data_IF_179474718283
#
_entry.id   IF_179474718283
#
_cell.length_a   1.000
_cell.length_b   1.000
_cell.length_c   1.000
_cell.angle_alpha   90.00
_cell.angle_beta   90.00
_cell.angle_gamma   90.00
#
_symmetry.space_group_name_H-M   'P 1'
#
loop_
_entity.id
_entity.type
_entity.pdbx_description
1 polymer ?
#
# COMPACT_ATOMS: atom_id res chain seq x y z
N UNK A 1 5.45 -24.81 -22.14
CA UNK A 1 6.77 -24.79 -21.72
C UNK A 1 6.92 -25.68 -20.09
N UNK A 2 7.15 -27.06 -19.64
CA UNK A 2 7.51 -27.26 -18.45
C UNK A 2 8.51 -27.17 -18.34
N UNK A 3 8.74 -26.90 -17.00
CA UNK A 3 9.78 -27.04 -16.19
C UNK A 3 10.93 -25.80 -15.83
N UNK A 4 10.26 -24.61 -16.71
CA UNK A 4 11.47 -23.19 -16.88
C UNK A 4 11.54 -22.57 -15.49
N UNK A 5 10.29 -22.58 -14.64
CA UNK A 5 10.14 -22.13 -13.52
C UNK A 5 11.49 -22.48 -12.29
N UNK A 6 11.77 -23.74 -12.16
CA UNK A 6 12.25 -25.07 -11.83
C UNK A 6 14.02 -24.48 -12.22
N UNK A 7 14.47 -23.97 -13.50
CA UNK A 7 15.57 -23.98 -13.85
C UNK A 7 15.93 -22.33 -13.14
N UNK A 8 14.95 -21.60 -13.49
CA UNK A 8 14.77 -20.46 -13.06
C UNK A 8 15.44 -19.81 -11.49
N UNK A 9 15.16 -20.97 -11.04
CA UNK A 9 15.08 -20.88 -9.16
C UNK A 9 16.61 -21.40 -8.91
N UNK A 10 16.75 -22.82 -9.98
CA UNK A 10 18.31 -22.86 -9.56
C UNK A 10 19.26 -22.29 -10.15
N UNK A 11 19.11 -21.25 -11.08
CA UNK A 11 19.91 -20.35 -11.87
C UNK A 11 20.01 -19.18 -10.85
N UNK A 12 18.97 -19.07 -9.97
CA UNK A 12 18.98 -17.43 -8.63
C UNK A 12 19.85 -18.02 -7.97
N UNK A 13 19.57 -19.33 -7.19
CA UNK A 13 20.32 -19.85 -6.10
C UNK A 13 21.94 -20.44 -6.32
N UNK A 14 22.15 -20.69 -7.76
CA UNK A 14 23.83 -21.35 -7.98
C UNK A 14 24.54 -19.51 -8.26
N UNK A 15 23.91 -18.28 -8.56
CA UNK A 15 24.50 -16.97 -8.67
C UNK A 15 24.27 -16.50 -7.63
N UNK A 16 23.46 -16.51 -6.14
CA UNK A 16 23.08 -16.08 -4.83
C UNK A 16 24.69 -17.01 -4.30
N UNK A 17 24.91 -18.18 -4.27
CA UNK A 17 26.05 -19.09 -3.57
C UNK A 17 27.60 -18.39 -4.81
N UNK A 18 27.28 -17.74 -6.03
CA UNK A 18 28.78 -17.27 -6.36
C UNK A 18 29.10 -16.19 -5.73
N UNK A 19 27.92 -15.71 -5.50
CA UNK A 19 28.22 -13.86 -4.90
C UNK A 19 27.72 -13.71 -3.35
N UNK A 20 27.87 -15.02 -2.74
CA UNK A 20 27.84 -14.47 -1.24
C UNK A 20 29.02 -13.78 -0.57
N UNK A 21 29.06 -13.15 0.45
CA UNK A 21 27.43 -12.73 0.78
C UNK A 21 26.42 -11.72 -0.04
N UNK A 22 25.57 -12.44 0.23
CA UNK A 22 23.91 -11.50 -0.45
C UNK A 22 23.02 -11.86 0.60
N UNK A 23 21.85 -11.25 -0.27
CA UNK A 23 20.57 -11.42 0.21
C UNK A 23 19.81 -11.59 -1.30
N UNK A 24 18.98 -12.39 -0.63
CA UNK A 24 18.04 -12.85 -1.98
C UNK A 24 16.80 -12.74 -1.69
N UNK A 25 16.07 -11.64 -2.63
CA UNK A 25 14.89 -11.25 -2.04
C UNK A 25 13.49 -12.05 -3.23
N UNK A 26 12.29 -12.45 -2.62
CA UNK A 26 11.49 -12.74 -3.38
C UNK A 26 10.15 -12.22 -2.75
N UNK A 27 9.68 -11.21 -3.99
CA UNK A 27 8.32 -10.19 -3.26
C UNK A 27 7.20 -11.29 -3.74
N UNK A 28 6.14 -11.25 -3.85
CA UNK A 28 5.12 -12.09 -3.60
C UNK A 28 4.83 -13.76 -3.78
N UNK A 29 5.82 -14.21 -2.72
CA UNK A 29 5.89 -15.56 -2.95
C UNK A 29 4.94 -16.25 -2.61
N UNK A 30 3.85 -16.10 -2.81
CA UNK A 30 2.45 -16.68 -3.01
C UNK A 30 1.78 -17.06 -4.54
N UNK A 31 3.05 -16.37 -5.58
CA UNK A 31 2.34 -16.50 -6.82
C UNK A 31 2.96 -17.94 -7.08
N UNK A 32 3.86 -18.45 -6.15
CA UNK A 32 5.18 -19.72 -6.58
C UNK A 32 4.72 -20.43 -4.94
N UNK A 33 4.62 -20.16 -4.19
CA UNK A 33 4.32 -20.82 -2.98
C UNK A 33 3.01 -21.17 -2.53
N UNK A 34 2.03 -21.36 -2.73
CA UNK A 34 0.62 -21.59 -3.16
C UNK A 34 0.09 -23.01 -2.38
N UNK A 35 -0.69 -23.17 -1.32
CA UNK A 35 -0.76 -24.62 -0.91
C UNK A 35 -2.18 -25.33 -1.86
N UNK A 36 -1.71 -26.34 -2.38
CA UNK A 36 -3.09 -27.05 -3.24
C UNK A 36 -4.41 -26.71 -2.77
N UNK A 37 -5.24 -26.45 -3.87
CA UNK A 37 -6.45 -26.80 -3.92
C UNK A 37 -6.92 -27.84 -4.56
N UNK A 38 -8.00 -28.49 -4.33
CA UNK A 38 -8.58 -30.35 -4.83
C UNK A 38 -9.14 -29.86 -5.67
N UNK A 39 -8.74 -28.93 -6.80
CA UNK A 39 -8.92 -29.03 -8.52
C UNK A 39 -7.97 -29.73 -9.84
N UNK A 40 -8.86 -30.52 -9.75
CA UNK A 40 -7.83 -31.04 -11.18
C UNK A 40 -7.83 -30.12 -12.21
N UNK A 41 -7.06 -29.98 -12.44
CA UNK A 41 -6.21 -29.28 -13.62
C UNK A 41 -4.81 -28.93 -13.92
N UNK A 42 -4.23 -29.40 -15.43
CA UNK A 42 -2.54 -29.59 -15.52
C UNK A 42 -1.88 -28.88 -15.58
N UNK A 43 -2.20 -27.45 -14.86
CA UNK A 43 -1.73 -26.49 -14.96
C UNK A 43 -0.79 -26.05 -13.58
N UNK A 44 -0.85 -27.45 -12.58
CA UNK A 44 -0.49 -27.61 -11.61
C UNK A 44 1.01 -28.00 -11.00
N UNK A 45 1.45 -29.16 -12.09
CA UNK A 45 2.24 -29.50 -12.49
C UNK A 45 3.89 -28.81 -12.21
N UNK A 46 3.66 -27.32 -13.23
CA UNK A 46 4.88 -26.19 -13.18
C UNK A 46 5.22 -25.61 -12.06
N UNK A 47 3.88 -25.37 -11.30
CA UNK A 47 4.30 -24.50 -10.27
C UNK A 47 4.64 -25.66 -8.80
N UNK A 48 4.36 -27.01 -9.05
CA UNK A 48 4.65 -27.75 -7.99
C UNK A 48 6.20 -28.24 -8.23
N UNK A 49 6.37 -28.08 -9.36
CA UNK A 49 8.17 -28.48 -9.65
C UNK A 49 8.91 -26.84 -8.89
N UNK A 50 8.51 -25.88 -9.49
CA UNK A 50 8.80 -24.87 -9.11
C UNK A 50 9.03 -24.48 -7.77
N UNK A 51 8.06 -24.78 -6.90
CA UNK A 51 8.22 -24.59 -5.21
C UNK A 51 8.99 -25.80 -4.70
N UNK A 52 8.94 -27.08 -5.10
CA UNK A 52 9.79 -28.28 -4.53
C UNK A 52 11.21 -28.10 -5.11
N UNK A 53 11.36 -27.33 -6.14
CA UNK A 53 12.94 -26.78 -6.48
C UNK A 53 13.21 -25.50 -5.54
N UNK A 54 12.86 -24.56 -5.49
CA UNK A 54 12.74 -23.75 -4.01
C UNK A 54 13.10 -24.15 -2.86
N UNK A 55 12.41 -25.30 -2.14
CA UNK A 55 11.93 -25.96 -0.98
C UNK A 55 13.63 -26.76 -1.19
N UNK A 56 14.15 -27.18 -2.01
CA UNK A 56 15.56 -28.55 -2.40
C UNK A 56 16.52 -27.17 -2.14
N UNK A 57 16.75 -26.22 -2.92
CA UNK A 57 17.49 -25.16 -2.52
C UNK A 57 17.86 -24.64 -1.56
N UNK A 58 17.03 -24.53 -0.69
CA UNK A 58 17.11 -23.75 0.52
C UNK A 58 17.35 -24.69 1.66
N UNK A 59 17.17 -26.03 1.22
CA UNK A 59 17.17 -27.03 1.96
C UNK A 59 19.08 -27.14 2.44
N UNK A 60 19.51 -27.27 0.66
CA UNK A 60 21.19 -27.15 0.39
C UNK A 60 21.97 -26.32 0.91
N UNK A 61 21.70 -25.23 1.88
CA UNK A 61 22.12 -24.01 2.45
C UNK A 61 22.63 -25.06 3.94
N UNK A 62 22.97 -26.33 4.02
CA UNK A 62 23.69 -26.62 5.24
C UNK A 62 24.82 -26.43 5.52
N UNK A 63 25.25 -25.04 6.43
CA UNK A 63 26.48 -24.62 6.24
C UNK A 63 26.11 -23.07 6.56
N UNK A 64 27.21 -21.80 6.58
CA UNK A 64 26.73 -21.07 6.90
C UNK A 64 27.75 -20.01 5.35
N UNK A 65 26.28 -20.29 4.79
CA UNK A 65 26.65 -20.14 2.73
C UNK A 65 26.80 -18.32 2.80
N UNK A 66 26.72 -17.96 3.90
CA UNK A 66 26.63 -16.65 3.70
C UNK A 66 25.43 -16.00 3.15
N UNK A 67 24.41 -16.11 2.68
CA UNK A 67 22.86 -16.40 1.44
C UNK A 67 21.82 -15.79 2.97
N UNK A 68 21.75 -14.80 2.85
CA UNK A 68 20.15 -14.73 3.50
C UNK A 68 18.77 -14.70 1.94
N UNK A 69 17.70 -15.89 2.53
CA UNK A 69 16.64 -15.24 1.89
C UNK A 69 15.43 -15.07 2.51
N UNK A 70 15.10 -13.51 1.65
CA UNK A 70 13.89 -12.42 2.44
C UNK A 70 12.53 -12.99 1.10
N UNK A 71 11.72 -12.96 2.26
CA UNK A 71 10.31 -13.05 1.23
C UNK A 71 9.21 -12.29 1.59
N UNK A 72 8.17 -12.01 0.22
CA UNK A 72 7.25 -10.72 0.84
C UNK A 72 6.14 -11.61 0.21
N UNK A 73 4.61 -11.51 1.24
CA UNK A 73 3.23 -11.68 0.42
C UNK A 73 2.11 -10.91 1.32
N UNK A 74 1.47 -10.57 0.83
CA UNK A 74 0.21 -10.07 1.45
C UNK A 74 -0.80 -11.37 2.18
N UNK A 75 -0.26 -12.90 1.51
CA UNK A 75 -1.35 -13.74 2.06
C UNK A 75 -1.08 -14.44 2.25
N UNK A 76 -0.23 -15.09 3.62
CA UNK A 76 0.41 -16.04 4.46
C UNK A 76 -0.20 -16.94 4.76
N UNK A 77 -1.91 -16.82 4.55
CA UNK A 77 -2.45 -17.53 4.73
C UNK A 77 -3.05 -19.00 3.81
N UNK A 78 -2.05 -18.76 2.79
CA UNK A 78 -2.59 -19.72 1.30
C UNK A 78 -1.44 -20.20 1.02
N UNK A 79 -0.20 -19.84 2.08
CA UNK A 79 1.15 -20.47 1.81
C UNK A 79 1.04 -21.93 1.87
N UNK A 80 2.24 -22.33 1.18
CA UNK A 80 2.19 -24.19 1.77
C UNK A 80 3.26 -23.84 3.09
N UNK A 81 2.67 -25.11 3.80
CA UNK A 81 3.56 -25.37 5.03
C UNK A 81 4.89 -25.58 4.85
N UNK A 82 5.21 -26.24 3.99
CA UNK A 82 6.38 -26.66 3.81
C UNK A 82 7.36 -25.67 3.59
N UNK A 83 6.95 -24.43 2.96
CA UNK A 83 8.14 -23.50 3.21
C UNK A 83 8.42 -22.73 4.42
N UNK A 84 7.70 -22.37 5.56
CA UNK A 84 7.88 -22.21 6.74
C UNK A 84 8.22 -23.22 7.75
N UNK A 85 8.66 -24.18 7.75
CA UNK A 85 9.49 -25.19 8.59
C UNK A 85 10.96 -24.81 8.73
N UNK A 86 11.60 -24.78 9.74
CA UNK A 86 12.74 -24.84 10.30
C UNK A 86 13.77 -25.02 9.10
N UNK A 87 14.78 -24.25 8.91
CA UNK A 87 15.73 -24.08 7.82
C UNK A 87 15.08 -23.42 6.48
N UNK A 88 13.61 -23.16 6.56
CA UNK A 88 13.81 -22.21 5.14
C UNK A 88 12.74 -21.12 5.94
N UNK A 89 11.86 -20.66 5.54
CA UNK A 89 11.62 -19.58 5.98
C UNK A 89 10.66 -19.65 7.37
N UNK A 90 12.24 -19.95 8.74
CA UNK A 90 11.52 -20.00 9.91
C UNK A 90 11.53 -18.80 10.55
N UNK A 91 11.74 -17.56 10.16
CA UNK A 91 11.73 -16.26 10.31
C UNK A 91 10.26 -15.49 9.91
N UNK A 92 9.38 -15.25 10.51
CA UNK A 92 8.07 -14.28 9.86
C UNK A 92 8.10 -13.64 10.90
N UNK A 93 8.12 -12.32 10.14
CA UNK A 93 7.72 -10.78 10.42
C UNK A 93 6.72 -10.19 9.85
N UNK A 94 5.81 -9.74 11.13
CA UNK A 94 4.68 -8.66 10.06
C UNK A 94 4.69 -7.47 10.37
N UNK A 95 4.26 -6.76 9.17
CA UNK A 95 4.17 -5.53 8.65
C UNK A 95 3.04 -4.93 8.86
N UNK A 96 3.06 -4.31 9.96
CA UNK A 96 1.18 -4.07 10.12
C UNK A 96 1.31 -2.54 9.41
N UNK A 97 -0.37 -1.75 10.06
CA UNK A 97 -0.54 -0.35 9.19
C UNK A 97 0.31 0.38 10.37
N UNK A 98 0.62 1.68 10.16
CA UNK A 98 1.70 2.11 10.93
C UNK A 98 0.48 3.12 11.71
N UNK A 99 0.78 3.14 12.74
CA UNK A 99 0.58 4.08 13.91
C UNK A 99 0.43 5.27 13.47
N UNK A 100 -0.12 6.30 14.45
CA UNK A 100 0.36 7.85 14.22
C UNK A 100 1.46 8.37 14.27
N UNK A 101 2.41 7.75 15.15
CA UNK A 101 3.74 8.10 15.49
C UNK A 101 4.70 7.31 13.58
N UNK A 102 4.62 6.42 13.66
CA UNK A 102 4.77 5.99 12.37
C UNK A 102 4.31 6.46 10.96
N UNK A 103 3.13 6.96 11.10
CA UNK A 103 2.14 7.81 9.81
C UNK A 103 3.53 9.36 9.99
N UNK A 104 3.81 9.71 10.99
CA UNK A 104 4.92 11.19 10.82
C UNK A 104 6.10 11.32 10.20
N UNK A 105 6.77 9.73 10.57
CA UNK A 105 8.62 9.29 10.32
C UNK A 105 7.86 9.34 8.86
N UNK A 106 7.12 8.55 8.25
CA UNK A 106 6.41 8.18 6.71
C UNK A 106 6.23 9.59 5.97
N UNK A 107 5.80 10.21 6.67
CA UNK A 107 5.42 11.76 6.39
C UNK A 107 6.94 12.54 5.98
N UNK A 108 7.77 12.61 6.98
CA UNK A 108 8.91 12.99 7.23
C UNK A 108 9.80 12.71 5.84
N UNK A 109 9.67 11.11 5.80
CA UNK A 109 10.36 10.40 5.00
C UNK A 109 9.94 10.85 3.26
N UNK A 110 8.32 10.93 3.43
CA UNK A 110 8.13 11.33 1.62
C UNK A 110 8.41 12.90 1.60
N UNK A 111 8.50 13.45 2.77
CA UNK A 111 8.86 14.88 2.34
C UNK A 111 10.16 15.15 2.13
N UNK A 112 11.37 14.45 2.27
CA UNK A 112 12.59 14.90 1.87
C UNK A 112 12.67 15.12 0.20
N UNK A 113 13.86 16.10 0.08
CA UNK A 113 13.71 16.36 -1.24
C UNK A 113 12.49 17.48 -1.44
N UNK A 114 11.25 17.89 -1.05
CA UNK A 114 10.21 19.01 -1.48
C UNK A 114 10.19 19.94 -0.44
N UNK A 115 10.16 20.85 -1.37
CA UNK A 115 9.99 22.83 -0.21
C UNK A 115 8.72 22.62 0.38
N UNK A 116 8.56 22.30 1.38
CA UNK A 116 7.64 22.69 2.10
C UNK A 116 7.73 23.96 3.07
N UNK A 117 6.18 24.81 2.63
CA UNK A 117 6.11 25.92 4.17
C UNK A 117 5.98 25.77 5.37
N UNK A 118 6.61 26.56 6.46
CA UNK A 118 6.34 26.67 7.45
C UNK A 118 5.07 26.29 8.25
N UNK A 119 4.30 26.38 7.67
CA UNK A 119 2.68 25.85 8.39
C UNK A 119 2.50 24.05 8.22
N UNK A 120 3.05 23.81 7.49
CA UNK A 120 3.06 22.13 7.54
C UNK A 120 3.02 21.81 8.78
N UNK A 121 2.14 21.01 9.49
CA UNK A 121 2.57 20.37 10.55
C UNK A 121 1.79 18.59 10.07
N UNK A 122 2.61 17.78 10.24
CA UNK A 122 2.39 16.10 10.29
C UNK A 122 1.84 15.96 10.85
N UNK A 123 1.67 16.27 12.87
CA UNK A 123 1.28 15.69 13.33
C UNK A 123 -0.45 16.02 13.12
N UNK A 124 -1.08 17.21 12.58
CA UNK A 124 -2.08 17.63 11.81
C UNK A 124 -2.72 16.73 10.50
N UNK A 125 -1.70 16.37 10.24
CA UNK A 125 -2.04 15.92 8.93
C UNK A 125 -2.30 14.34 9.42
N UNK A 126 -1.70 13.63 10.25
CA UNK A 126 -1.73 12.02 10.33
C UNK A 126 -2.71 11.82 11.41
N UNK A 127 -3.84 12.75 12.00
CA UNK A 127 -5.05 12.57 12.56
C UNK A 127 -5.97 12.70 11.94
N UNK A 128 -5.96 13.37 10.51
CA UNK A 128 -6.84 13.35 8.94
C UNK A 128 -6.53 12.08 8.61
N UNK A 129 -5.20 11.25 8.38
CA UNK A 129 -5.12 10.07 7.42
C UNK A 129 -4.90 8.93 8.33
N UNK A 130 -6.44 8.32 9.36
CA UNK A 130 -6.16 7.51 10.25
C UNK A 130 -6.55 6.47 9.25
N UNK A 131 -5.72 5.25 9.15
CA UNK A 131 -5.55 4.06 8.15
C UNK A 131 -4.54 4.28 7.13
N UNK A 132 -4.35 5.38 6.79
CA UNK A 132 -3.33 4.89 5.80
C UNK A 132 -2.19 4.49 5.64
N UNK A 133 -1.62 3.84 4.67
CA UNK A 133 -0.45 3.02 4.75
C UNK A 133 0.89 4.04 4.11
N UNK A 134 2.06 3.26 4.11
CA UNK A 134 3.22 4.35 3.59
C UNK A 134 2.96 4.58 1.81
N UNK A 135 2.09 3.94 1.36
CA UNK A 135 1.78 4.01 0.00
C UNK A 135 1.16 5.81 -0.08
N UNK A 136 0.23 5.24 1.15
CA UNK A 136 -1.30 6.30 0.81
C UNK A 136 -0.56 7.81 0.93
N UNK A 137 0.63 7.70 1.95
CA UNK A 137 1.02 9.16 2.50
C UNK A 137 1.96 9.90 1.40
N UNK A 138 2.93 8.50 0.59
CA UNK A 138 3.67 9.19 -0.45
C UNK A 138 2.91 9.09 -1.02
N UNK A 139 1.58 8.88 -1.57
CA UNK A 139 0.48 9.46 -3.01
C UNK A 139 -0.25 10.89 -2.29
N UNK A 140 -0.05 11.25 -0.92
CA UNK A 140 -0.42 12.41 -0.80
C UNK A 140 0.69 13.45 -1.06
N UNK A 141 1.38 13.30 -0.40
CA UNK A 141 2.73 14.16 -0.44
C UNK A 141 2.88 14.24 -2.21
N UNK A 142 2.89 13.43 -2.72
CA UNK A 142 2.79 13.70 -4.26
C UNK A 142 1.71 14.31 -4.95
N UNK A 143 0.54 14.11 -4.56
CA UNK A 143 -0.51 15.11 -5.05
C UNK A 143 -0.11 16.35 -4.61
N UNK A 144 0.08 16.68 -3.43
CA UNK A 144 0.02 18.21 -2.79
C UNK A 144 1.10 19.04 -3.83
N UNK A 145 2.45 17.75 -3.96
CA UNK A 145 3.67 18.56 -4.82
C UNK A 145 3.12 19.38 -6.61
N UNK A 146 1.96 18.44 -6.88
CA UNK A 146 1.54 18.34 -8.55
C UNK A 146 0.36 19.60 -8.17
N UNK A 147 -0.43 19.52 -7.04
CA UNK A 147 -1.14 20.61 -6.98
C UNK A 147 -0.52 22.38 -6.89
N UNK A 148 0.39 22.00 -5.72
CA UNK A 148 1.43 23.49 -5.75
C UNK A 148 1.75 23.86 -6.70
N UNK A 149 2.40 22.66 -7.47
CA UNK A 149 3.07 22.79 -9.33
C UNK A 149 2.71 23.79 -10.31
N UNK A 150 1.14 23.09 -10.18
CA UNK A 150 -0.34 23.27 -11.23
C UNK A 150 -0.64 25.08 -10.53
N UNK A 151 -0.45 24.96 -9.58
CA UNK A 151 -0.73 26.36 -8.93
C UNK A 151 0.18 27.73 -9.09
N UNK A 152 1.56 27.31 -9.56
CA UNK A 152 3.12 27.95 -10.16
C UNK A 152 3.66 28.44 -8.45
N UNK A 153 3.38 27.37 -7.32
CA UNK A 153 3.74 27.91 -6.42
C UNK A 153 5.49 27.38 -5.59
N UNK A 154 6.05 27.82 -5.38
CA UNK A 154 7.47 27.41 -4.82
C UNK A 154 7.39 26.43 -3.68
N UNK A 155 6.34 26.54 -2.47
CA UNK A 155 5.93 25.66 -1.58
C UNK A 155 5.32 24.47 -1.50
N UNK A 156 4.69 23.60 -1.33
CA UNK A 156 3.96 22.84 -0.76
C UNK A 156 3.12 23.58 1.11
N UNK A 157 2.03 24.37 0.99
CA UNK A 157 1.92 24.90 2.05
C UNK A 157 0.43 23.68 2.58
N UNK A 158 0.26 23.94 3.71
CA UNK A 158 -1.39 23.18 4.49
C UNK A 158 -2.12 22.99 3.64
N UNK A 159 -2.49 23.82 2.56
CA UNK A 159 -3.93 23.80 1.78
C UNK A 159 -3.47 22.87 0.65
N UNK A 160 -2.43 22.55 -0.08
CA UNK A 160 -2.25 21.54 -1.11
C UNK A 160 -2.41 20.96 -0.49
N UNK A 161 -1.49 19.95 0.31
CA UNK A 161 -1.80 18.72 1.20
C UNK A 161 -3.59 18.66 1.66
N UNK A 162 -4.14 19.62 2.25
CA UNK A 162 -5.31 19.70 2.88
C UNK A 162 -6.14 18.84 1.24
N UNK A 163 -6.21 20.14 -0.07
CA UNK A 163 -7.13 19.85 -0.94
C UNK A 163 -6.54 18.38 -1.80
N UNK A 164 -5.11 17.70 -1.54
CA UNK A 164 -4.10 16.46 -1.74
C UNK A 164 -5.58 15.49 -1.13
N UNK A 165 -5.73 15.76 0.42
CA UNK A 165 -5.97 14.70 1.04
C UNK A 165 -7.55 14.65 0.76
N UNK A 166 -8.51 15.63 0.37
CA UNK A 166 -9.68 15.87 0.26
C UNK A 166 -9.66 15.14 -0.99
N UNK A 167 -9.20 15.34 -2.07
CA UNK A 167 -8.89 14.81 -3.29
C UNK A 167 -8.66 12.59 -3.29
N UNK A 168 -7.94 12.41 -2.71
CA UNK A 168 -7.68 11.12 -2.23
C UNK A 168 -8.62 10.39 -1.49
N UNK A 169 -9.21 11.14 -0.72
CA UNK A 169 -10.79 10.61 0.42
C UNK A 169 -11.78 10.61 -1.21
N UNK A 170 -12.28 11.87 -1.26
CA UNK A 170 -13.44 12.41 -1.91
C UNK A 170 -13.55 12.09 -3.35
N UNK A 171 -12.10 11.87 -4.09
CA UNK A 171 -12.26 11.99 -5.44
C UNK A 171 -12.00 13.62 -5.92
N UNK A 172 -11.41 13.58 -7.41
CA UNK A 172 -11.46 14.48 -8.00
C UNK A 172 -13.04 15.51 -8.19
N UNK A 173 -13.28 16.83 -8.08
CA UNK A 173 -14.37 18.11 -7.78
C UNK A 173 -14.23 17.62 -9.74
N UNK A 174 -15.40 17.91 -9.91
CA UNK A 174 -16.58 18.17 -11.56
C UNK A 174 -16.65 19.32 -11.50
N UNK A 175 -15.66 20.28 -12.00
CA UNK A 175 -15.81 21.46 -12.64
C UNK A 175 -16.74 21.90 -13.36
N UNK A 176 -17.49 21.41 -14.52
CA UNK A 176 -17.83 20.78 -15.70
C UNK A 176 -19.43 20.69 -14.99
N UNK A 177 -19.53 19.87 -13.90
CA UNK A 177 -21.08 19.49 -13.05
C UNK A 177 -21.89 20.63 -13.82
N UNK A 178 -23.04 20.55 -14.68
CA UNK A 178 -24.57 21.20 -14.56
C UNK A 178 -25.29 20.45 -13.84
N UNK A 179 -25.02 21.21 -12.60
CA UNK A 179 -26.27 20.89 -11.31
C UNK A 179 -27.47 21.73 -11.82
N UNK A 180 -28.79 21.47 -11.86
CA UNK A 180 -29.67 22.28 -11.67
C UNK A 180 -29.95 23.15 -10.71
N UNK A 181 -30.34 24.19 -10.10
CA UNK A 181 -30.23 24.81 -8.85
C UNK A 181 -31.48 23.78 -8.39
N UNK A 182 -32.48 23.51 -8.49
CA UNK A 182 -33.29 22.54 -7.79
C UNK A 182 -32.58 21.34 -7.04
N UNK A 183 -31.89 20.60 -7.55
CA UNK A 183 -30.53 19.48 -7.43
C UNK A 183 -29.84 20.23 -6.42
N UNK A 184 -29.21 21.34 -6.66
CA UNK A 184 -28.21 21.73 -5.61
C UNK A 184 -29.03 21.88 -4.21
N UNK A 185 -29.97 22.57 -4.19
CA UNK A 185 -31.37 23.14 -3.14
C UNK A 185 -31.31 21.50 -2.34
N UNK A 186 -31.79 20.29 -3.08
CA UNK A 186 -32.25 19.11 -2.48
C UNK A 186 -30.40 18.81 -1.88
N UNK A 187 -29.50 18.76 -2.73
CA UNK A 187 -28.07 18.05 -1.93
C UNK A 187 -27.74 19.40 -0.80
N UNK A 188 -27.77 20.28 -0.69
CA UNK A 188 -27.77 21.12 0.35
C UNK A 188 -28.78 20.62 1.33
N UNK A 189 -29.86 20.45 1.19
CA UNK A 189 -30.96 19.91 2.33
C UNK A 189 -30.31 18.72 3.42
N UNK A 190 -29.74 17.46 2.24
CA UNK A 190 -29.14 16.30 2.03
C UNK A 190 -27.80 16.22 3.21
N UNK A 191 -26.86 17.16 2.75
CA UNK A 191 -25.46 17.36 3.28
C UNK A 191 -25.99 17.90 4.58
N UNK A 192 -26.94 19.39 4.78
CA UNK A 192 -27.33 19.93 5.95
C UNK A 192 -27.81 18.91 6.85
N UNK A 193 -28.41 17.87 6.45
CA UNK A 193 -29.08 16.66 7.52
C UNK A 193 -27.85 15.61 8.18
N UNK A 194 -26.97 15.41 6.90
CA UNK A 194 -25.93 14.71 8.12
C UNK A 194 -24.97 15.55 9.03
N UNK A 195 -24.38 16.80 8.63
CA UNK A 195 -24.08 17.76 9.22
C UNK A 195 -25.03 17.61 10.83
N UNK A 196 -25.67 18.27 10.43
CA UNK A 196 -26.99 18.48 12.40
C UNK A 196 -26.94 17.15 12.93
N UNK A 197 -27.62 15.89 12.13
CA UNK A 197 -27.56 15.11 13.00
C UNK A 197 -25.89 14.31 13.81
N UNK A 198 -24.89 14.12 12.81
CA UNK A 198 -23.63 14.67 13.33
C UNK A 198 -23.51 15.37 14.34
N UNK A 199 -23.29 17.05 14.15
CA UNK A 199 -22.95 18.04 15.23
C UNK A 199 -24.03 17.29 16.80
N UNK A 200 -24.93 16.72 16.43
CA UNK A 200 -26.00 16.29 17.67
C UNK A 200 -25.93 15.39 18.41
N UNK A 201 -25.22 14.27 17.82
CA UNK A 201 -24.64 13.00 18.27
C UNK A 201 -23.42 13.02 19.09
N UNK A 202 -23.00 13.32 20.42
CA UNK A 202 -22.12 13.38 21.20
C UNK A 202 -20.97 11.88 20.79
N UNK A 203 -21.69 11.07 20.46
CA UNK A 203 -20.63 9.94 20.51
C UNK A 203 -19.95 9.32 18.82
N UNK A 204 -20.62 10.56 18.03
CA UNK A 204 -20.23 10.73 16.37
C UNK A 204 -19.20 11.95 16.42
N UNK A 205 -18.10 11.29 15.33
CA UNK A 205 -16.87 12.02 15.23
C UNK A 205 -17.23 13.33 14.28
N UNK A 206 -16.48 14.33 14.86
CA UNK A 206 -17.16 16.09 14.39
C UNK A 206 -16.54 16.08 13.15
N UNK A 207 -18.10 17.15 12.43
CA UNK A 207 -17.60 17.82 10.94
C UNK A 207 -16.93 18.14 11.07
N UNK A 208 -15.96 18.02 10.07
CA UNK A 208 -14.94 18.83 9.70
C UNK A 208 -14.63 19.87 8.91
N UNK A 209 -16.13 19.14 7.23
CA UNK A 209 -16.34 20.40 5.97
C UNK A 209 -17.42 19.60 5.42
N UNK A 210 -18.44 20.44 4.91
CA UNK A 210 -19.47 20.04 4.59
C UNK A 210 -19.51 20.76 3.06
N UNK A 211 -19.33 20.00 1.85
CA UNK A 211 -19.48 20.56 0.66
C UNK A 211 -20.85 20.20 -0.61
N UNK A 212 -21.60 20.87 -1.04
CA UNK A 212 -22.43 20.23 -2.09
C UNK A 212 -21.79 20.20 -3.39
N UNK A 213 -20.47 20.09 -3.82
CA UNK A 213 -19.46 20.17 -4.63
C UNK A 213 -19.28 18.94 -5.29
N UNK A 214 -19.91 18.72 -6.46
CA UNK A 214 -19.57 16.92 -7.00
C UNK A 214 -18.25 16.79 -7.02
N UNK A 215 -18.01 15.61 -6.30
CA UNK A 215 -16.93 14.70 -6.63
C UNK A 215 -17.14 13.33 -6.97
N UNK A 216 -16.07 12.56 -7.40
CA UNK A 216 -15.93 11.44 -7.22
C UNK A 216 -16.13 10.50 -9.13
N UNK A 217 -15.39 9.46 -9.33
CA UNK A 217 -15.75 9.07 -10.87
C UNK A 217 -17.57 8.91 -10.79
N UNK A 218 -18.12 8.99 -12.12
CA UNK A 218 -19.35 8.32 -12.37
C UNK A 218 -18.95 7.01 -12.20
N UNK A 219 -19.89 5.96 -11.11
CA UNK A 219 -19.87 4.59 -11.74
C UNK A 219 -21.02 4.39 -12.64
#
# INVERSE_FOLDING_TARGET
FVGVGALRVRDLFEKAKSKAPCIVFIDEIDAVGRQRGAGLGGGNDEREQTINQLLTEMDGFSGNSGVIVLAATNRPDVLDAALLRPGRFDRQVTVDRPDVAGRVKILQVHSRGKALAKDVDFDKITRRTPGFTGVDLQNLMNEAAILAARRDLKEISKDEISDALERIITGPEKKNAVVSEAKKKLVAYHEAGHALVGALMPEYDPVAKISIIPRGRRR
#
